data_IF_260601741582
#
_entry.id   IF_260601741582
#
_cell.length_a   1.000
_cell.length_b   1.000
_cell.length_c   1.000
_cell.angle_alpha   90.00
_cell.angle_beta   90.00
_cell.angle_gamma   90.00
#
_symmetry.space_group_name_H-M   'P 1'
#
loop_
_entity.id
_entity.type
_entity.pdbx_description
1 polymer ?
#
# COMPACT_ATOMS: atom_id res chain seq x y z
N UNK A 1 -0.72 8.15 10.76
CA UNK A 1 0.81 7.04 9.83
C UNK A 1 1.78 8.26 8.64
N UNK A 2 2.45 7.89 8.95
CA UNK A 2 4.06 8.77 8.36
C UNK A 2 4.27 8.05 7.08
N UNK A 3 4.24 8.35 6.09
CA UNK A 3 5.38 7.59 5.15
C UNK A 3 6.39 8.35 4.36
N UNK A 4 7.51 7.72 3.90
CA UNK A 4 8.53 9.24 3.68
C UNK A 4 8.68 7.99 1.92
N UNK A 5 8.87 9.20 1.03
CA UNK A 5 8.48 9.03 -0.12
C UNK A 5 10.32 9.99 -1.06
N UNK A 6 11.17 10.11 -0.18
CA UNK A 6 12.24 10.69 -1.16
C UNK A 6 13.03 9.81 -1.16
N UNK A 7 12.81 8.54 -1.40
CA UNK A 7 13.80 7.73 -2.24
C UNK A 7 12.25 7.11 -3.13
N UNK A 8 11.39 7.43 -3.53
CA UNK A 8 10.82 6.86 -4.42
C UNK A 8 10.81 7.18 -5.91
N UNK A 9 12.10 8.13 -5.98
CA UNK A 9 12.29 8.12 -7.38
C UNK A 9 11.49 8.82 -8.35
N UNK A 10 11.13 8.82 -9.58
CA UNK A 10 9.73 8.80 -10.57
C UNK A 10 8.72 8.72 -10.07
N UNK A 11 8.37 7.86 -8.44
CA UNK A 11 6.72 7.88 -8.85
C UNK A 11 6.55 8.81 -7.07
N UNK A 12 6.79 9.54 -6.95
CA UNK A 12 6.70 10.23 -5.81
C UNK A 12 4.86 10.77 -6.48
N UNK A 13 4.52 10.90 -6.87
CA UNK A 13 3.06 11.61 -7.60
C UNK A 13 2.33 10.30 -6.97
N UNK A 14 2.62 9.20 -7.71
CA UNK A 14 2.09 7.32 -7.66
C UNK A 14 2.06 7.39 -6.29
N UNK A 15 2.71 7.51 -5.98
CA UNK A 15 3.06 7.04 -3.78
C UNK A 15 1.66 8.47 -3.63
N UNK A 16 2.01 9.57 -3.93
CA UNK A 16 0.54 10.84 -2.82
C UNK A 16 -0.34 10.43 -3.69
N UNK A 17 -1.32 9.69 -4.45
CA UNK A 17 -2.36 9.55 -5.44
C UNK A 17 -2.95 8.65 -4.74
N UNK A 18 -1.89 7.29 -4.30
CA UNK A 18 -2.62 5.72 -3.96
C UNK A 18 -2.43 6.37 -2.21
N UNK A 19 -2.07 7.33 -1.60
CA UNK A 19 -1.82 7.28 -0.32
C UNK A 19 -3.50 8.33 -0.08
N UNK A 20 -3.56 8.96 -1.27
CA UNK A 20 -5.29 9.73 -1.10
C UNK A 20 -6.10 8.80 -0.96
N UNK A 21 -6.30 7.70 -2.19
CA UNK A 21 -7.37 6.77 -2.10
C UNK A 21 -7.40 6.06 -0.65
N UNK A 22 -6.34 5.80 -0.24
CA UNK A 22 -6.98 5.54 1.26
C UNK A 22 -7.66 6.36 2.02
N UNK A 23 -6.75 7.68 2.15
CA UNK A 23 -7.54 8.93 3.26
C UNK A 23 -8.98 9.73 2.84
N UNK A 24 -9.59 8.98 1.31
CA UNK A 24 -10.55 9.42 1.23
C UNK A 24 -11.77 8.29 1.02
N UNK A 25 -11.22 7.20 1.44
CA UNK A 25 -12.04 5.94 1.73
C UNK A 25 -12.05 4.96 3.27
N UNK A 26 -11.42 5.53 3.93
CA UNK A 26 -11.12 4.95 5.15
C UNK A 26 -10.66 6.35 6.39
N UNK A 27 -11.46 5.86 7.51
CA UNK A 27 -11.63 7.10 8.35
C UNK A 27 -10.30 6.67 9.74
N UNK A 28 -10.21 5.53 10.28
CA UNK A 28 -9.56 4.74 11.37
C UNK A 28 -7.82 5.16 11.49
N UNK A 29 -7.20 5.69 10.04
CA UNK A 29 -6.00 5.81 9.16
C UNK A 29 -6.14 6.12 8.23
N UNK A 30 -4.53 7.71 8.33
CA UNK A 30 -4.51 8.44 7.51
C UNK A 30 -2.58 8.47 7.58
N UNK A 31 -2.33 8.38 5.67
CA UNK A 31 -1.54 8.04 5.55
C UNK A 31 -0.98 9.72 5.15
N UNK A 32 -0.01 10.39 6.31
CA UNK A 32 0.23 12.00 5.77
C UNK A 32 1.59 11.63 5.19
N UNK A 33 2.46 12.19 4.33
CA UNK A 33 3.81 12.62 3.65
C UNK A 33 4.43 13.11 4.79
N UNK A 34 5.55 12.36 5.74
CA UNK A 34 6.61 12.60 6.66
C UNK A 34 7.15 14.09 6.55
N UNK A 35 6.98 15.31 7.11
CA UNK A 35 8.18 16.68 6.93
C UNK A 35 9.75 15.68 7.10
N UNK A 36 10.76 16.62 6.45
CA UNK A 36 11.61 16.39 6.42
C UNK A 36 12.36 15.95 7.44
N UNK A 37 13.42 14.79 7.93
CA UNK A 37 14.05 14.89 8.91
C UNK A 37 13.20 14.20 10.32
N UNK A 38 11.88 13.81 9.67
CA UNK A 38 10.87 13.59 10.74
C UNK A 38 10.99 11.69 10.19
N UNK A 39 10.94 10.63 11.51
CA UNK A 39 10.49 9.72 11.28
C UNK A 39 9.56 8.83 10.34
N UNK A 40 9.64 8.22 9.17
CA UNK A 40 7.93 7.60 9.02
C UNK A 40 8.17 5.95 9.76
N UNK A 41 6.64 5.72 9.31
CA UNK A 41 6.62 4.44 9.68
C UNK A 41 6.52 3.78 8.41
N UNK A 42 6.17 4.28 7.07
CA UNK A 42 6.30 3.57 6.00
C UNK A 42 7.60 4.26 5.08
N UNK A 43 8.70 3.55 4.52
CA UNK A 43 9.59 4.20 3.66
C UNK A 43 9.10 3.47 2.30
N UNK A 44 9.20 4.30 1.21
CA UNK A 44 9.08 4.42 -0.12
C UNK A 44 10.15 4.31 -0.60
N UNK A 45 10.65 3.08 -1.46
CA UNK A 45 11.98 3.38 -2.66
C UNK A 45 11.42 2.83 -3.47
N UNK A 46 11.73 3.52 -5.15
CA UNK A 46 11.61 3.10 -6.36
C UNK A 46 12.82 1.56 -6.39
N UNK A 47 12.72 0.45 -6.90
CA UNK A 47 13.06 -0.58 -7.26
C UNK A 47 12.76 -0.96 -8.40
N UNK A 48 14.37 -1.58 -8.85
CA UNK A 48 13.92 -2.38 -10.24
C UNK A 48 13.29 -3.45 -10.67
N UNK A 49 12.99 -4.39 -9.62
CA UNK A 49 12.19 -5.85 -9.51
C UNK A 49 10.66 -5.51 -9.59
N UNK A 50 9.89 -6.11 -9.22
CA UNK A 50 8.72 -6.59 -8.98
C UNK A 50 7.76 -5.50 -8.07
N UNK A 51 7.23 -4.81 -7.69
CA UNK A 51 6.43 -4.19 -6.68
C UNK A 51 6.35 -4.96 -5.74
N UNK A 52 6.36 -4.73 -4.16
CA UNK A 52 6.48 -5.48 -2.92
C UNK A 52 6.26 -4.58 -1.68
N UNK A 53 5.54 -5.19 -0.61
CA UNK A 53 5.56 -4.63 0.41
C UNK A 53 5.67 -5.59 1.43
N UNK A 54 5.95 -4.88 2.73
CA UNK A 54 5.92 -5.47 4.77
C UNK A 54 4.75 -5.49 4.33
N UNK A 55 3.82 -6.57 5.19
CA UNK A 55 2.99 -6.69 5.51
C UNK A 55 2.59 -5.90 6.98
N UNK A 56 1.38 -5.06 7.08
CA UNK A 56 1.04 -4.35 8.54
C UNK A 56 0.53 -5.42 8.81
N UNK A 57 -0.25 -4.85 10.23
CA UNK A 57 -0.66 -3.63 9.79
C UNK A 57 0.50 -2.59 10.87
N UNK A 58 1.12 -1.41 10.18
CA UNK A 58 2.11 -0.95 10.49
C UNK A 58 1.05 -0.16 11.83
N UNK A 59 2.33 0.17 12.79
CA UNK A 59 1.55 0.81 13.83
C UNK A 59 2.65 2.40 13.80
N UNK A 60 2.21 3.65 14.29
CA UNK A 60 3.37 4.49 15.45
C UNK A 60 4.14 4.10 16.02
N UNK A 61 5.51 3.93 15.81
CA UNK A 61 6.64 3.26 15.91
C UNK A 61 7.34 2.40 15.55
N UNK A 62 6.13 1.61 14.53
CA UNK A 62 6.58 1.00 13.66
C UNK A 62 7.50 0.92 12.17
N UNK A 63 7.82 -0.03 11.53
CA UNK A 63 8.34 0.20 10.42
C UNK A 63 8.04 -0.92 9.14
N UNK A 64 7.41 -0.53 7.78
CA UNK A 64 7.51 -0.96 6.70
C UNK A 64 8.11 -0.78 5.67
N UNK A 65 8.17 -1.18 4.71
CA UNK A 65 8.91 -0.25 3.51
C UNK A 65 8.01 -1.17 2.03
N UNK A 66 7.99 -0.02 1.45
CA UNK A 66 7.27 -0.31 0.21
C UNK A 66 8.62 -0.03 -0.69
N UNK A 67 8.84 -1.39 -2.00
CA UNK A 67 9.03 -1.52 -2.85
C UNK A 67 8.60 -0.96 -4.36
N UNK A 68 8.71 0.51 -4.81
CA UNK A 68 7.99 0.38 -5.72
C UNK A 68 9.00 0.14 -7.07
N UNK A 69 7.67 -1.09 -7.54
CA UNK A 69 8.94 -1.89 -8.82
C UNK A 69 8.80 -1.75 -10.02
N UNK A 70 9.81 -1.00 -10.73
CA UNK A 70 9.93 -0.80 -12.24
C UNK A 70 9.56 -1.89 -13.15
N UNK A 71 9.57 -3.17 -13.03
CA UNK A 71 9.27 -4.31 -14.02
C UNK A 71 7.36 -3.80 -14.04
N UNK A 72 7.04 -3.87 -12.90
CA UNK A 72 5.48 -3.92 -13.30
C UNK A 72 5.13 -2.52 -14.57
N UNK A 73 5.64 -1.58 -13.68
CA UNK A 73 5.49 -0.27 -14.55
C UNK A 73 6.10 -0.63 -15.74
N UNK A 74 6.99 -1.45 -16.33
CA UNK A 74 7.77 -1.50 -17.71
C UNK A 74 6.57 -2.23 -18.49
N UNK A 75 5.94 -3.26 -17.56
CA UNK A 75 4.98 -4.13 -17.67
C UNK A 75 3.41 -3.83 -18.26
N UNK A 76 3.91 -2.07 -17.88
CA UNK A 76 2.36 -1.37 -18.13
C UNK A 76 0.99 -1.26 -17.07
N UNK A 77 1.55 -2.19 -15.94
CA UNK A 77 0.54 -1.62 -15.03
C UNK A 77 0.61 0.11 -14.49
N UNK A 78 -0.81 0.36 -13.92
CA UNK A 78 -0.94 1.61 -13.67
C UNK A 78 -0.44 1.84 -12.10
N UNK A 79 0.46 2.72 -12.23
CA UNK A 79 1.25 3.49 -11.40
C UNK A 79 0.38 3.80 -9.73
N UNK A 80 -0.62 4.45 -10.27
CA UNK A 80 -1.63 4.58 -8.89
C UNK A 80 -2.10 3.60 -8.29
N UNK A 81 -2.37 2.89 -9.21
CA UNK A 81 -3.11 1.24 -8.59
C UNK A 81 -2.09 0.41 -7.86
N UNK A 82 -0.40 0.56 -8.27
CA UNK A 82 0.21 -0.65 -8.07
C UNK A 82 0.47 0.43 -6.23
N UNK A 83 0.83 1.75 -6.48
CA UNK A 83 1.03 2.56 -5.25
C UNK A 83 0.03 2.38 -3.72
N UNK A 84 -1.18 2.23 -4.38
CA UNK A 84 -2.40 1.91 -3.27
C UNK A 84 -2.32 0.54 -3.15
N UNK A 85 -1.93 -0.75 -3.98
CA UNK A 85 -2.00 -1.94 -3.39
C UNK A 85 -1.11 -1.85 -2.52
N UNK A 86 -0.07 -1.52 -2.70
CA UNK A 86 1.41 -1.83 -2.08
C UNK A 86 1.28 -1.07 -0.25
N UNK A 87 0.71 0.18 -0.61
CA UNK A 87 0.38 0.64 0.90
C UNK A 87 -0.86 0.33 1.47
N UNK A 88 -2.02 -0.65 0.71
CA UNK A 88 -2.94 -1.79 1.66
C UNK A 88 -2.17 -3.06 2.07
N UNK A 89 -0.84 -3.15 2.04
CA UNK A 89 -0.49 -4.36 2.51
C UNK A 89 -0.25 -3.88 3.72
N UNK A 90 0.94 -2.79 3.54
CA UNK A 90 1.63 -1.97 4.97
C UNK A 90 -0.07 -1.45 5.75
N UNK A 91 -1.15 -1.18 5.26
CA UNK A 91 -2.30 -0.94 6.34
C UNK A 91 -2.71 -2.72 6.91
N UNK A 92 -2.19 -3.71 6.48
CA UNK A 92 -2.07 -5.40 7.16
C UNK A 92 -3.20 -5.92 6.41
N UNK A 93 -3.72 -5.78 4.66
CA UNK A 93 -4.53 -6.43 3.74
C UNK A 93 -3.04 -7.34 3.50
N UNK A 94 -3.99 -8.45 3.04
CA UNK A 94 -3.20 -9.73 2.50
C UNK A 94 -3.30 -9.16 0.75
N UNK A 95 -2.84 -9.80 -0.10
CA UNK A 95 -3.40 -10.71 -1.35
C UNK A 95 -4.48 -11.12 -1.90
N UNK A 96 -5.47 -10.80 -2.71
CA UNK A 96 -6.47 -11.78 -2.81
C UNK A 96 -6.40 -11.79 -4.40
N UNK A 97 -5.54 -13.21 -4.42
CA UNK A 97 -5.19 -13.37 -6.04
C UNK A 97 -5.33 -15.09 -6.14
N UNK A 98 -6.33 -14.92 -7.41
CA UNK A 98 -6.77 -13.66 -8.44
C UNK A 98 -7.76 -13.39 -8.24
N UNK A 99 -8.22 -12.14 -8.67
CA UNK A 99 -9.35 -11.33 -8.78
C UNK A 99 -9.29 -10.45 -9.23
N UNK A 100 -10.92 -9.85 -9.34
CA UNK A 100 -11.31 -8.88 -10.33
C UNK A 100 -10.85 -7.40 -10.30
N UNK A 101 -11.04 -6.68 -11.20
CA UNK A 101 -10.71 -5.27 -11.40
C UNK A 101 -10.84 -4.34 -10.13
N UNK A 102 -11.81 -4.82 -9.45
CA UNK A 102 -12.50 -3.93 -8.44
C UNK A 102 -11.98 -3.91 -7.26
N UNK A 103 -11.56 -5.46 -7.17
CA UNK A 103 -10.71 -5.58 -5.88
C UNK A 103 -8.95 -5.23 -5.78
N UNK A 104 -8.87 -3.81 -5.09
CA UNK A 104 -7.63 -3.46 -5.04
C UNK A 104 -6.52 -4.63 -4.96
N UNK A 105 -6.42 -5.69 -3.60
CA UNK A 105 -5.59 -6.06 -3.91
C UNK A 105 -5.81 -7.49 -4.05
N UNK A 106 -6.38 -7.36 -5.48
CA UNK A 106 -6.03 -8.82 -6.86
C UNK A 106 -4.46 -8.09 -7.10
N UNK A 107 -4.21 -6.99 -7.10
CA UNK A 107 -2.64 -6.60 -7.96
C UNK A 107 -2.69 -6.50 -9.17
N UNK A 108 -1.62 -7.36 -9.45
CA UNK A 108 -1.20 -7.37 -10.66
C UNK A 108 -2.08 -8.72 -11.46
N UNK A 109 -2.85 -9.78 -10.70
CA UNK A 109 -3.61 -10.65 -11.13
C UNK A 109 -4.85 -9.96 -12.07
N UNK A 110 -5.35 -8.87 -11.66
CA UNK A 110 -5.98 -8.04 -12.60
C UNK A 110 -5.55 -7.90 -14.23
N UNK A 111 -4.30 -7.56 -14.14
CA UNK A 111 -3.81 -6.88 -15.82
C UNK A 111 -4.10 -5.73 -15.82
N UNK A 112 -3.06 -6.17 -16.68
CA UNK A 112 -2.17 -3.90 -17.32
C UNK A 112 -3.77 -3.07 -17.64
N UNK A 113 -5.01 -3.87 -18.05
CA UNK A 113 -5.76 -2.94 -18.37
C UNK A 113 -6.61 -2.63 -17.25
N UNK A 114 -6.45 -3.21 -15.96
CA UNK A 114 -6.92 -2.60 -14.83
C UNK A 114 -6.58 -1.33 -14.17
N UNK A 115 -7.27 -0.07 -14.09
CA UNK A 115 -6.58 0.88 -13.65
C UNK A 115 -7.20 1.49 -12.48
N UNK A 116 -8.01 0.78 -12.00
CA UNK A 116 -8.50 1.09 -10.40
C UNK A 116 -8.05 1.28 -9.72
N UNK A 117 -7.47 2.43 -8.66
CA UNK A 117 -6.82 1.91 -7.85
C UNK A 117 -7.99 2.25 -6.18
N UNK A 118 -8.86 2.25 -6.25
CA UNK A 118 -9.94 2.14 -4.77
C UNK A 118 -9.99 0.97 -4.65
N UNK A 119 -10.22 0.90 -3.31
CA UNK A 119 -10.01 -0.03 -2.56
C UNK A 119 -11.98 -0.55 -2.27
N UNK A 120 -12.26 -1.90 -2.62
CA UNK A 120 -13.57 -2.60 -2.69
C UNK A 120 -13.74 -2.49 -1.12
N UNK A 121 -15.71 -2.23 -0.43
CA UNK A 121 -16.13 -2.34 0.58
C UNK A 121 -15.27 -3.26 1.67
N UNK A 122 -14.70 -4.35 1.27
CA UNK A 122 -14.38 -5.55 2.32
C UNK A 122 -12.94 -5.27 2.36
N UNK A 123 -12.23 -4.60 1.52
CA UNK A 123 -10.67 -4.19 1.78
C UNK A 123 -10.97 -2.93 2.84
N UNK A 124 -11.65 -1.85 2.34
CA UNK A 124 -12.42 -0.98 3.54
C UNK A 124 -12.57 -1.49 4.72
N UNK A 125 -12.88 -2.09 5.01
CA UNK A 125 -13.92 -2.44 6.25
C UNK A 125 -12.59 -3.50 6.70
N UNK A 126 -11.81 -3.82 6.47
CA UNK A 126 -10.74 -4.72 6.95
C UNK A 126 -9.66 -3.85 7.15
N UNK A 127 -9.72 -3.07 6.56
CA UNK A 127 -8.57 -1.36 6.80
C UNK A 127 -8.93 -0.85 8.46
N UNK A 128 -10.31 -0.78 8.25
CA UNK A 128 -10.73 -0.05 9.65
C UNK A 128 -10.68 -0.90 10.64
N UNK A 129 -11.07 -1.91 10.62
CA UNK A 129 -11.14 -3.31 11.73
C UNK A 129 -9.30 -3.24 12.47
N UNK A 130 -8.92 -3.34 11.10
CA UNK A 130 -7.06 -2.79 11.49
C UNK A 130 -7.20 -1.94 12.68
N UNK A 131 -7.07 -0.74 12.52
CA UNK A 131 -7.49 0.63 12.90
C UNK A 131 -7.96 1.34 13.82
N UNK A 132 -9.20 0.21 13.95
CA UNK A 132 -9.92 0.69 14.85
C UNK A 132 -9.30 0.40 16.70
N UNK A 133 -10.56 0.99 17.77
CA UNK A 133 -9.54 0.61 19.07
C UNK A 133 -9.61 -0.65 19.73
N UNK A 134 -9.85 -0.56 20.92
CA UNK A 134 -9.42 -2.12 21.43
C UNK A 134 -8.73 -2.79 21.26
N UNK A 135 -9.30 -4.58 20.64
CA UNK A 135 -8.53 -5.44 20.14
C UNK A 135 -7.86 -5.37 19.14
N UNK A 136 -8.08 -4.42 18.41
CA UNK A 136 -7.61 -4.25 17.31
C UNK A 136 -5.77 -3.49 17.20
N UNK A 137 -5.71 -3.02 18.45
CA UNK A 137 -4.51 -2.27 19.01
C UNK A 137 -3.55 -3.13 19.24
N UNK A 138 -4.09 -4.18 19.51
CA UNK A 138 -3.54 -5.89 19.63
C UNK A 138 -2.69 -6.60 19.04
N UNK A 139 -3.26 -6.39 17.79
CA UNK A 139 -2.87 -7.22 16.55
C UNK A 139 -1.73 -6.66 16.09
N UNK A 140 -0.30 -7.98 15.78
CA UNK A 140 0.95 -7.45 15.72
C UNK A 140 0.91 -7.44 14.19
N UNK A 141 1.89 -6.33 13.72
CA UNK A 141 2.26 -6.50 12.61
C UNK A 141 2.80 -8.00 11.92
N UNK A 142 2.42 -8.33 10.67
CA UNK A 142 2.55 -9.64 10.54
C UNK A 142 4.42 -9.51 9.75
N UNK A 143 4.42 -8.76 9.09
CA UNK A 143 6.08 -8.38 9.07
C UNK A 143 6.72 -9.12 7.84
N UNK A 144 5.57 -10.03 7.49
CA UNK A 144 6.28 -10.97 5.90
C UNK A 144 6.23 -10.01 4.69
N UNK A 145 7.43 -10.21 3.73
CA UNK A 145 7.43 -8.76 2.77
C UNK A 145 6.31 -9.89 1.41
N UNK A 146 5.44 -9.01 1.21
CA UNK A 146 4.32 -9.73 -0.30
C UNK A 146 4.88 -9.54 -1.44
N UNK A 147 5.18 -9.96 -2.32
CA UNK A 147 5.38 -9.67 -3.52
C UNK A 147 4.25 -9.48 -4.54
N UNK A 148 3.97 -8.44 -5.40
CA UNK A 148 3.06 -8.50 -6.51
C UNK A 148 3.10 -8.74 -7.66
N UNK A 149 3.81 -10.11 -7.64
CA UNK A 149 4.44 -10.92 -9.13
C UNK A 149 2.74 -11.49 -9.26
N UNK A 150 2.73 -11.68 -10.67
CA UNK A 150 1.38 -12.56 -11.28
C UNK A 150 1.29 -13.84 -10.77
#
# INVERSE_FOLDING_TARGET
>A
MYYDDSQAGEFKGAVAAGAEQWNSTVQNVKLAKAPAGTRAEITVIADDGWPRATLGPVRPGGRATVWFGRQAVNEGYNTTRIAAHELGHSLGLPDRKPGPCSSLMSGSTAGVSCTNPVPNATERAQVEANYGGGFASLVPMDGRIVVDAP
#
